data_IF_706065148821
#
_entry.id   IF_706065148821
#
_cell.length_a   1.000
_cell.length_b   1.000
_cell.length_c   1.000
_cell.angle_alpha   90.00
_cell.angle_beta   90.00
_cell.angle_gamma   90.00
#
_symmetry.space_group_name_H-M   'P 1'
#
loop_
_entity.id
_entity.type
_entity.pdbx_description
1 polymer ?
#
# COMPACT_ATOMS: atom_id res chain seq x y z
N UNK A 1 0.34 7.62 -3.28
CA UNK A 1 1.56 7.50 -3.14
C UNK A 1 1.91 8.85 -1.62
N UNK A 2 2.34 8.52 -0.68
CA UNK A 2 3.30 9.24 0.04
C UNK A 2 4.53 8.99 0.28
N UNK A 3 5.49 9.81 -0.39
CA UNK A 3 6.66 10.12 -0.33
C UNK A 3 6.84 9.44 1.08
N UNK A 4 7.15 8.04 1.73
CA UNK A 4 7.39 7.53 3.26
C UNK A 4 8.66 8.32 4.07
N UNK A 5 9.05 9.56 4.05
CA UNK A 5 10.38 9.75 4.82
C UNK A 5 9.76 9.84 6.12
N UNK A 6 11.16 9.46 6.71
CA UNK A 6 10.28 8.72 8.31
C UNK A 6 9.91 7.36 8.50
N UNK A 7 9.29 7.02 7.90
CA UNK A 7 8.25 5.65 8.04
C UNK A 7 9.54 4.67 7.43
N UNK A 8 10.43 3.60 8.43
CA UNK A 8 10.76 2.51 8.13
C UNK A 8 10.24 1.65 7.22
N UNK A 9 11.18 0.94 6.19
CA UNK A 9 10.47 -0.03 5.10
C UNK A 9 10.06 0.60 4.02
N UNK A 10 8.95 2.35 4.26
CA UNK A 10 8.24 2.83 2.98
C UNK A 10 9.30 3.10 1.55
N UNK A 11 10.36 3.70 2.14
CA UNK A 11 11.05 3.59 0.76
C UNK A 11 11.60 2.58 -0.22
N UNK A 12 11.86 1.37 0.52
CA UNK A 12 11.64 -0.11 0.40
C UNK A 12 10.72 -0.69 -0.53
N UNK A 13 9.54 -0.15 0.07
CA UNK A 13 7.94 -0.67 -0.46
C UNK A 13 7.60 0.46 -1.86
N UNK A 14 8.11 1.39 -1.67
CA UNK A 14 7.84 2.39 -3.21
C UNK A 14 9.04 1.57 -4.11
N UNK A 15 10.27 1.40 -3.89
CA UNK A 15 11.30 0.76 -5.10
C UNK A 15 10.68 -0.53 -5.16
N UNK A 16 9.70 -1.49 -4.60
CA UNK A 16 9.58 -2.79 -4.93
C UNK A 16 8.08 -2.34 -5.57
N UNK A 17 7.68 -1.62 -5.54
CA UNK A 17 6.10 -1.19 -6.87
C UNK A 17 6.62 -0.52 -7.94
N UNK A 18 7.94 0.19 -8.34
CA UNK A 18 8.85 0.52 -9.57
C UNK A 18 9.48 -0.61 -9.88
N UNK A 19 10.35 -1.63 -9.01
CA UNK A 19 11.23 -2.58 -9.60
C UNK A 19 10.57 -3.75 -10.09
N UNK A 20 9.43 -4.02 -9.11
CA UNK A 20 8.84 -5.55 -9.39
C UNK A 20 9.43 -6.51 -7.90
N UNK A 21 8.56 -7.67 -7.91
CA UNK A 21 9.01 -8.59 -6.71
C UNK A 21 9.27 -9.77 -7.50
N UNK A 22 10.09 -10.83 -7.90
CA UNK A 22 10.08 -12.45 -8.12
C UNK A 22 9.57 -12.95 -7.39
N UNK A 23 9.38 -12.84 -5.70
CA UNK A 23 8.88 -13.84 -5.06
C UNK A 23 7.23 -13.32 -4.95
N UNK A 24 6.88 -12.66 -5.53
CA UNK A 24 5.77 -11.73 -5.57
C UNK A 24 4.36 -12.39 -6.79
N UNK A 25 3.28 -12.73 -6.33
CA UNK A 25 2.54 -13.28 -7.58
C UNK A 25 2.32 -12.00 -8.54
N UNK A 26 2.45 -12.50 -9.96
CA UNK A 26 1.83 -11.09 -10.62
C UNK A 26 0.22 -11.02 -10.31
N UNK A 27 0.13 -9.31 -10.37
CA UNK A 27 -0.93 -8.46 -9.75
C UNK A 27 -1.82 -8.18 -10.12
N UNK A 28 -1.92 -8.00 -12.03
CA UNK A 28 -2.55 -7.67 -13.28
C UNK A 28 -2.59 -9.07 -13.96
N UNK A 29 -3.82 -9.12 -14.13
CA UNK A 29 -3.97 -10.37 -15.59
C UNK A 29 -3.38 -9.69 -17.29
N UNK A 30 -3.51 -10.40 -17.75
CA UNK A 30 -3.01 -9.74 -19.78
C UNK A 30 -3.74 -9.07 -19.96
N UNK A 31 -5.01 -9.68 -19.73
CA UNK A 31 -5.88 -9.12 -20.56
C UNK A 31 -7.09 -7.95 -19.87
N UNK A 32 -6.33 -8.12 -18.50
CA UNK A 32 -7.05 -7.03 -17.39
C UNK A 32 -6.99 -5.27 -18.42
N UNK A 33 -7.63 -4.31 -18.16
CA UNK A 33 -7.47 -3.19 -18.32
C UNK A 33 -7.00 -2.42 -17.58
N UNK A 34 -6.35 -1.72 -16.87
CA UNK A 34 -6.25 -0.99 -15.65
C UNK A 34 -7.08 0.30 -16.24
N UNK A 35 -8.47 1.24 -15.18
CA UNK A 35 -8.77 2.34 -15.77
C UNK A 35 -8.86 2.95 -14.76
N UNK A 36 -8.92 4.77 -14.66
CA UNK A 36 -8.42 5.28 -13.49
C UNK A 36 -7.98 6.47 -13.56
N UNK A 37 -8.49 8.05 -13.82
CA UNK A 37 -7.82 9.13 -14.21
C UNK A 37 -6.88 9.17 -12.42
N UNK A 38 -4.89 9.79 -12.55
CA UNK A 38 -4.95 10.23 -14.49
C UNK A 38 -4.23 9.61 -15.69
N UNK A 39 -4.27 8.02 -15.29
CA UNK A 39 -3.80 7.14 -16.13
C UNK A 39 -4.64 6.71 -17.63
N UNK A 40 -4.07 7.00 -18.77
CA UNK A 40 -4.68 6.58 -19.68
C UNK A 40 -5.16 4.81 -19.68
N UNK A 41 -6.30 4.38 -20.21
CA UNK A 41 -6.37 2.79 -20.12
C UNK A 41 -4.95 1.99 -20.43
N UNK A 42 -4.39 1.50 -19.38
CA UNK A 42 -3.45 0.27 -19.71
C UNK A 42 -3.86 -1.25 -19.77
N UNK A 43 -3.53 -1.45 -20.57
CA UNK A 43 -3.41 -3.32 -20.55
C UNK A 43 -2.25 -4.17 -19.96
N UNK A 44 -2.87 -4.90 -19.17
CA UNK A 44 -1.70 -5.75 -17.97
C UNK A 44 -0.79 -6.45 -19.06
N UNK A 45 -1.02 -6.80 -20.31
CA UNK A 45 0.16 -7.32 -21.07
C UNK A 45 1.30 -5.99 -21.61
N UNK A 46 1.05 -4.86 -21.39
CA UNK A 46 2.39 -3.51 -21.47
C UNK A 46 3.42 -4.58 -20.20
N UNK A 47 2.85 -4.51 -18.96
CA UNK A 47 3.96 -4.73 -18.09
C UNK A 47 4.86 -5.86 -18.51
N UNK A 48 4.00 -7.03 -19.41
CA UNK A 48 4.75 -8.48 -19.71
C UNK A 48 6.11 -7.49 -20.31
N UNK A 49 6.16 -6.50 -21.45
CA UNK A 49 7.29 -5.93 -22.01
C UNK A 49 8.47 -5.56 -21.09
N UNK A 50 8.28 -4.89 -19.40
CA UNK A 50 9.13 -4.64 -18.63
C UNK A 50 9.41 -5.96 -17.86
N UNK A 51 9.00 -7.17 -17.58
CA UNK A 51 9.58 -8.19 -16.79
C UNK A 51 9.23 -9.69 -17.46
N UNK A 52 8.23 -9.77 -18.38
CA UNK A 52 7.61 -11.35 -18.34
C UNK A 52 6.89 -11.53 -17.76
N UNK A 53 6.56 -12.76 -17.29
CA UNK A 53 5.18 -13.03 -16.72
C UNK A 53 5.38 -14.09 -15.42
N UNK A 54 4.41 -14.31 -14.14
CA UNK A 54 4.35 -14.89 -13.32
C UNK A 54 4.73 -14.78 -12.05
N UNK A 55 5.06 -13.16 -11.97
CA UNK A 55 5.57 -12.53 -11.19
C UNK A 55 4.94 -11.35 -10.65
N UNK A 56 5.08 -10.42 -10.23
CA UNK A 56 4.99 -8.89 -9.70
C UNK A 56 5.96 -8.19 -10.54
N UNK A 57 5.04 -8.05 -11.47
CA UNK A 57 6.05 -6.88 -12.94
C UNK A 57 6.49 -5.45 -12.25
N UNK A 58 7.69 -4.96 -12.84
CA UNK A 58 7.78 -3.52 -12.84
C UNK A 58 7.07 -2.72 -12.88
N UNK A 59 6.50 -1.34 -12.49
CA UNK A 59 5.74 -0.60 -12.12
C UNK A 59 3.98 -1.23 -12.14
N UNK A 60 3.83 -2.55 -11.93
CA UNK A 60 2.50 -3.19 -12.09
C UNK A 60 1.75 -2.97 -10.29
N UNK A 61 3.05 -2.79 -9.28
CA UNK A 61 2.03 -2.46 -7.85
C UNK A 61 2.12 -0.81 -7.46
N UNK A 62 3.05 -0.30 -8.64
CA UNK A 62 2.94 1.38 -8.46
C UNK A 62 1.35 1.56 -9.19
N UNK A 63 1.07 0.85 -10.46
CA UNK A 63 0.11 1.46 -11.19
C UNK A 63 -1.63 1.05 -10.33
N UNK A 64 -1.31 -0.29 -9.85
CA UNK A 64 -2.35 -0.83 -8.89
C UNK A 64 -2.72 0.09 -7.49
N UNK A 65 -1.29 0.58 -6.73
CA UNK A 65 -1.83 1.73 -5.67
C UNK A 65 -1.81 2.59 -6.51
N UNK A 66 -1.90 3.25 -7.63
CA UNK A 66 -2.26 4.69 -7.94
C UNK A 66 -3.87 4.48 -8.30
N UNK A 67 -4.46 3.52 -9.00
CA UNK A 67 -5.48 3.28 -9.38
C UNK A 67 -6.43 2.98 -8.06
N UNK A 68 -6.36 2.40 -7.20
CA UNK A 68 -6.75 2.25 -5.76
C UNK A 68 -6.72 3.73 -4.96
N UNK A 69 -5.81 4.19 -5.04
CA UNK A 69 -5.54 5.68 -4.52
C UNK A 69 -6.80 6.71 -5.38
N UNK A 70 -6.87 6.38 -6.62
CA UNK A 70 -7.50 7.47 -7.36
C UNK A 70 -8.84 6.91 -6.95
N UNK A 71 -9.94 5.72 -6.97
CA UNK A 71 -10.66 5.53 -6.79
C UNK A 71 -11.35 5.79 -5.43
N UNK A 72 -10.37 5.36 -3.87
CA UNK A 72 -11.09 6.03 -2.85
C UNK A 72 -10.91 7.51 -2.96
N UNK A 73 -9.89 8.30 -3.77
CA UNK A 73 -10.20 9.59 -3.31
C UNK A 73 -11.79 10.31 -4.27
N UNK A 74 -11.93 9.21 -5.37
CA UNK A 74 -13.15 9.93 -6.03
C UNK A 74 -13.90 9.71 -5.15
N UNK A 75 -14.14 8.56 -4.30
CA UNK A 75 -15.46 8.15 -3.98
C UNK A 75 -15.42 8.20 -2.25
N UNK A 76 -14.84 9.38 -1.62
CA UNK A 76 -14.30 9.51 -0.56
C UNK A 76 -15.27 9.93 0.56
N UNK A 77 -16.27 9.80 0.49
CA UNK A 77 -17.58 9.94 1.20
C UNK A 77 -18.23 8.79 1.61
N UNK A 78 -18.17 8.53 0.11
CA UNK A 78 -18.74 6.21 0.27
C UNK A 78 -17.93 5.71 1.35
N UNK A 79 -16.51 5.77 1.14
CA UNK A 79 -15.44 4.82 2.25
C UNK A 79 -15.46 5.69 3.59
N UNK A 80 -15.46 6.88 3.77
CA UNK A 80 -15.03 7.48 4.72
C UNK A 80 -16.31 8.48 4.84
N UNK A 81 -17.57 8.15 5.44
CA UNK A 81 -18.43 8.46 5.45
C UNK A 81 -18.56 9.85 6.95
N UNK A 82 -17.73 9.58 7.84
CA UNK A 82 -16.83 10.08 8.98
C UNK A 82 -15.63 10.10 8.92
N UNK A 83 -14.86 10.95 9.19
CA UNK A 83 -13.18 11.64 9.33
C UNK A 83 -13.24 10.89 10.58
N UNK A 84 -13.75 10.95 11.39
CA UNK A 84 -13.87 10.38 12.98
C UNK A 84 -13.53 9.07 12.98
N UNK A 85 -13.83 8.22 11.61
CA UNK A 85 -13.77 7.37 11.90
C UNK A 85 -12.14 6.40 11.41
N UNK A 86 -11.33 7.41 10.66
CA UNK A 86 -10.12 7.33 10.50
C UNK A 86 -9.48 6.66 11.43
N UNK A 87 -9.09 5.42 11.60
CA UNK A 87 -7.64 5.04 12.29
C UNK A 87 -6.43 6.24 12.55
N UNK A 88 -6.48 6.56 13.55
CA UNK A 88 -5.49 7.59 13.29
C UNK A 88 -4.12 6.51 13.79
N UNK A 89 -3.55 6.82 13.39
CA UNK A 89 -1.52 6.10 13.82
C UNK A 89 -1.98 5.77 15.27
N UNK A 90 -1.62 4.56 15.42
CA UNK A 90 -1.91 3.91 16.92
C UNK A 90 -0.64 4.32 17.91
N UNK A 91 -0.69 4.01 18.74
CA UNK A 91 0.20 5.46 20.11
C UNK A 91 -0.20 4.32 21.58
N UNK A 92 0.99 4.05 22.37
CA UNK A 92 0.46 4.15 23.93
C UNK A 92 1.03 5.40 24.04
N UNK A 93 0.20 5.94 25.03
CA UNK A 93 0.66 7.43 26.26
C UNK A 93 -0.18 7.09 27.27
N UNK A 94 1.22 7.26 28.27
CA UNK A 94 1.30 7.34 29.51
C UNK A 94 1.32 8.48 30.11
N UNK A 95 0.20 9.31 31.18
CA UNK A 95 -0.36 10.46 31.72
C UNK A 95 0.39 10.14 33.59
N UNK A 96 0.56 11.12 34.10
CA UNK A 96 0.39 11.13 35.77
C UNK A 96 -0.80 11.58 35.88
N UNK A 97 -1.02 12.00 36.99
CA UNK A 97 -2.42 12.57 37.70
C UNK A 97 -2.15 13.75 37.63
N UNK A 98 -1.45 14.72 37.03
CA UNK A 98 -1.42 16.13 36.61
C UNK A 98 -1.25 16.39 35.33
N UNK A 99 -1.46 15.44 34.59
CA UNK A 99 -1.46 15.46 33.30
C UNK A 99 0.08 15.47 32.53
N UNK A 100 0.93 15.09 33.29
CA UNK A 100 2.39 15.62 32.93
C UNK A 100 2.42 14.30 32.02
N UNK A 101 3.16 13.98 30.74
CA UNK A 101 3.63 12.67 29.76
C UNK A 101 4.84 11.97 30.66
N UNK A 102 4.54 10.86 31.15
CA UNK A 102 5.43 9.87 31.39
C UNK A 102 6.19 8.84 30.28
N UNK A 103 5.30 8.66 29.88
CA UNK A 103 5.66 7.40 28.45
C UNK A 103 4.39 7.64 27.13
N UNK A 104 5.32 7.86 26.31
CA UNK A 104 4.78 7.58 24.65
C UNK A 104 5.55 6.76 24.00
N UNK A 105 4.66 5.94 22.72
CA UNK A 105 5.13 4.92 22.15
C UNK A 105 4.09 5.65 20.84
N UNK A 106 4.73 5.91 19.68
CA UNK A 106 4.37 6.45 18.52
C UNK A 106 4.54 4.87 17.60
N UNK A 107 3.32 4.39 16.99
CA UNK A 107 3.88 3.70 15.83
C UNK A 107 4.46 4.01 14.27
N UNK A 108 5.43 3.51 14.13
CA UNK A 108 6.18 3.95 13.90
C UNK A 108 6.02 3.43 11.93
N UNK A 109 4.70 2.49 11.48
CA UNK A 109 4.64 2.21 9.87
C UNK A 109 3.27 1.76 9.70
N UNK A 110 2.56 2.51 8.63
CA UNK A 110 1.72 1.91 8.07
C UNK A 110 1.70 -0.04 7.62
N UNK A 111 3.04 0.32 7.04
CA UNK A 111 3.37 -1.11 6.17
C UNK A 111 3.67 -2.54 7.07
N UNK A 112 3.87 -2.27 8.14
CA UNK A 112 4.21 -3.76 8.89
C UNK A 112 2.70 -4.53 9.35
N UNK A 113 1.61 -4.80 8.60
CA UNK A 113 0.61 -5.29 9.34
C UNK A 113 0.89 -6.73 8.61
N UNK A 114 1.78 -7.76 8.15
CA UNK A 114 1.70 -9.44 7.68
C UNK A 114 2.97 -9.07 8.00
N UNK A 115 3.59 -10.50 8.57
CA UNK A 115 5.01 -11.09 8.74
C UNK A 115 5.43 -11.45 7.35
N UNK A 116 4.94 -11.62 6.07
CA UNK A 116 5.27 -12.06 4.68
C UNK A 116 4.82 -10.88 3.87
N UNK A 117 5.41 -9.24 3.93
CA UNK A 117 4.61 -8.90 2.68
C UNK A 117 4.65 -8.97 1.33
N UNK A 118 5.63 -9.75 0.42
CA UNK A 118 4.89 -10.03 -0.61
C UNK A 118 3.51 -11.19 -0.79
N UNK A 119 3.52 -12.06 0.30
CA UNK A 119 2.55 -12.52 0.48
C UNK A 119 1.36 -12.40 1.73
N UNK A 120 1.05 -11.62 1.85
CA UNK A 120 0.31 -10.67 3.03
C UNK A 120 -0.74 -11.93 3.70
N UNK A 121 -1.07 -12.45 2.69
CA UNK A 121 -2.59 -13.92 2.97
C UNK A 121 -2.15 -15.05 3.23
N UNK A 122 -0.56 -15.15 3.32
CA UNK A 122 0.13 -16.67 3.19
C UNK A 122 -0.70 -17.49 4.54
N UNK A 123 -0.70 -16.65 5.53
CA UNK A 123 -1.52 -17.64 6.91
C UNK A 123 -2.62 -18.35 6.62
N UNK A 124 -3.12 -18.03 5.81
CA UNK A 124 -4.67 -18.53 5.31
C UNK A 124 -4.59 -20.18 4.34
N UNK A 125 -3.46 -19.75 3.90
CA UNK A 125 -2.72 -21.12 3.00
C UNK A 125 -1.90 -22.27 4.00
N UNK A 126 -2.01 -21.85 4.92
CA UNK A 126 -1.42 -22.76 6.09
C UNK A 126 -2.64 -23.34 7.17
#
# INVERSE_FOLDING_TARGET
MCAGIGSPGTLAEVFRGYWGDSQAPQLLDDEEVVRGIPLPPIKGSFFRLAGGKGFQRPFELATLRLRNMTEVLSHWNTYVPNGAYLTQRGGTFLFDSQGKLLYEYRDGGLLGFAQNMSRPLSFLLD
#
